data_IF_587975771443
#
_entry.id   IF_587975771443
#
_cell.length_a   1.000
_cell.length_b   1.000
_cell.length_c   1.000
_cell.angle_alpha   90.00
_cell.angle_beta   90.00
_cell.angle_gamma   90.00
#
_symmetry.space_group_name_H-M   'P 1'
#
loop_
_entity.id
_entity.type
_entity.pdbx_description
1 polymer ?
#
# COMPACT_ATOMS: atom_id res chain seq x y z
N UNK A 1 48.10 0.15 83.75
CA UNK A 1 48.03 0.28 82.25
C UNK A 1 47.70 -1.37 82.22
N UNK A 2 46.69 -1.22 81.20
CA UNK A 2 45.29 -2.40 81.11
C UNK A 2 45.77 -2.64 79.66
N UNK A 3 46.72 -3.65 78.76
CA UNK A 3 46.02 -3.85 77.91
C UNK A 3 45.01 -4.73 77.48
N UNK A 4 44.19 -4.20 76.10
CA UNK A 4 43.05 -4.83 75.56
C UNK A 4 43.85 -5.73 74.57
N UNK A 5 43.28 -6.99 74.43
CA UNK A 5 43.52 -7.89 73.37
C UNK A 5 42.20 -8.08 72.45
N UNK A 6 42.28 -7.76 71.32
CA UNK A 6 41.16 -7.97 70.23
C UNK A 6 40.84 -9.03 70.03
N UNK A 7 40.02 -9.71 70.15
CA UNK A 7 39.87 -11.01 68.97
C UNK A 7 38.77 -10.98 68.21
N UNK A 8 39.58 -11.15 67.08
CA UNK A 8 38.83 -10.82 65.77
C UNK A 8 38.40 -12.32 65.37
N UNK A 9 36.62 -12.39 65.27
CA UNK A 9 36.01 -13.65 64.46
C UNK A 9 35.90 -13.13 63.46
N UNK A 10 36.22 -14.38 62.41
CA UNK A 10 36.29 -13.73 60.94
C UNK A 10 35.09 -15.03 61.15
N UNK A 11 33.96 -14.43 60.24
CA UNK A 11 32.80 -14.99 59.66
C UNK A 11 32.84 -15.58 58.61
N UNK A 12 32.95 -16.54 58.12
CA UNK A 12 32.89 -17.10 56.77
C UNK A 12 31.54 -16.97 56.12
N UNK A 13 31.62 -16.61 55.08
CA UNK A 13 29.85 -16.67 54.42
C UNK A 13 29.72 -17.19 53.65
N UNK A 14 29.63 -18.67 53.46
CA UNK A 14 29.32 -19.37 52.39
C UNK A 14 28.17 -18.91 51.35
N UNK A 15 28.13 -18.24 50.14
CA UNK A 15 27.54 -17.84 49.50
C UNK A 15 27.47 -18.93 48.40
N UNK A 16 25.64 -19.73 48.69
CA UNK A 16 25.27 -21.03 48.26
C UNK A 16 24.83 -20.32 46.82
N UNK A 17 25.94 -20.56 45.62
CA UNK A 17 24.97 -19.87 44.56
C UNK A 17 23.81 -20.72 43.80
N UNK A 18 22.63 -20.53 44.35
CA UNK A 18 21.44 -21.16 43.56
C UNK A 18 21.60 -20.57 41.95
N UNK A 19 21.73 -21.95 41.61
CA UNK A 19 21.59 -21.77 39.88
C UNK A 19 19.73 -21.74 39.89
N UNK A 20 19.52 -20.46 39.03
CA UNK A 20 18.18 -21.03 38.75
C UNK A 20 18.22 -21.09 37.41
N UNK A 21 17.99 -22.30 36.68
CA UNK A 21 17.67 -23.53 35.49
C UNK A 21 16.51 -22.45 35.46
N UNK A 22 16.59 -21.55 34.52
CA UNK A 22 15.23 -20.99 33.57
C UNK A 22 14.95 -22.14 32.93
N UNK A 23 14.08 -23.16 32.98
CA UNK A 23 13.92 -24.13 31.89
C UNK A 23 12.05 -23.36 31.75
N UNK A 24 12.53 -22.42 30.68
CA UNK A 24 11.19 -22.21 29.84
C UNK A 24 11.69 -20.91 28.64
N UNK A 25 12.84 -20.99 28.54
CA UNK A 25 13.21 -19.44 27.94
C UNK A 25 12.65 -19.84 26.45
N UNK A 26 11.34 -20.11 26.04
CA UNK A 26 10.53 -20.31 24.65
C UNK A 26 11.38 -19.62 23.73
N UNK A 27 12.21 -20.14 22.88
CA UNK A 27 12.85 -19.57 21.33
C UNK A 27 11.90 -18.98 21.13
N UNK A 28 11.58 -17.50 20.73
CA UNK A 28 11.07 -16.52 20.18
C UNK A 28 11.57 -17.09 18.77
N UNK A 29 10.61 -17.81 17.88
CA UNK A 29 10.54 -18.30 16.20
C UNK A 29 10.85 -16.74 15.82
N UNK A 30 11.97 -16.49 15.58
CA UNK A 30 12.22 -14.98 14.90
C UNK A 30 12.10 -15.76 13.62
N UNK A 31 10.75 -16.08 12.94
CA UNK A 31 10.49 -16.27 11.78
C UNK A 31 11.07 -14.99 11.15
N UNK A 32 12.09 -15.24 10.13
CA UNK A 32 12.84 -14.82 9.26
C UNK A 32 11.94 -13.96 7.93
N UNK A 33 11.21 -12.81 7.32
CA UNK A 33 10.43 -12.94 6.35
C UNK A 33 11.45 -12.44 5.08
N UNK A 34 10.83 -13.09 3.94
CA UNK A 34 11.31 -12.15 3.09
C UNK A 34 11.06 -11.27 2.52
N UNK A 35 11.22 -10.57 1.46
CA UNK A 35 10.91 -9.40 0.20
C UNK A 35 10.37 -10.22 -0.66
N UNK A 36 9.22 -8.90 -1.74
CA UNK A 36 8.89 -9.32 -3.28
C UNK A 36 9.65 -8.03 -4.11
N UNK A 37 10.47 -8.06 -4.50
CA UNK A 37 10.43 -7.10 -5.08
C UNK A 37 10.37 -7.37 -6.87
N UNK A 38 10.35 -6.08 -7.62
CA UNK A 38 10.74 -6.19 -9.40
C UNK A 38 10.45 -5.05 -9.81
N UNK A 39 10.04 -5.14 -10.98
CA UNK A 39 9.87 -3.67 -11.98
C UNK A 39 8.63 -4.75 -13.04
N UNK A 40 7.49 -3.65 -13.57
CA UNK A 40 6.71 -3.88 -14.27
C UNK A 40 6.85 -3.03 -15.18
N UNK A 41 6.87 -3.93 -16.36
CA UNK A 41 7.31 -3.48 -17.99
C UNK A 41 5.99 -3.32 -18.12
N UNK A 42 6.11 -2.32 -19.79
CA UNK A 42 4.85 -2.57 -21.22
C UNK A 42 5.41 -2.90 -21.85
N UNK A 43 5.15 -3.79 -22.84
CA UNK A 43 5.68 -3.98 -24.38
C UNK A 43 4.87 -4.30 -25.06
N UNK A 44 4.85 -2.85 -25.96
CA UNK A 44 3.71 -2.25 -26.84
C UNK A 44 4.07 -0.65 -27.53
N UNK A 45 3.07 -0.06 -27.82
CA UNK A 45 3.27 0.97 -28.37
C UNK A 45 2.51 1.73 -27.37
N UNK A 46 3.30 3.12 -27.14
CA UNK A 46 2.91 3.66 -25.81
C UNK A 46 1.56 4.55 -26.59
N UNK A 47 0.58 4.52 -26.00
CA UNK A 47 -0.42 5.71 -26.29
C UNK A 47 0.10 6.91 -25.79
N UNK A 48 -0.33 8.32 -26.24
CA UNK A 48 -0.41 9.35 -26.14
C UNK A 48 -1.19 9.76 -24.82
N UNK A 49 -0.71 9.91 -23.62
CA UNK A 49 -1.56 10.53 -22.40
C UNK A 49 -2.32 11.62 -22.61
N UNK A 50 -3.48 11.49 -22.64
CA UNK A 50 -4.36 12.10 -22.97
C UNK A 50 -4.45 13.26 -21.79
N UNK A 51 -5.03 15.27 -22.48
CA UNK A 51 -5.00 16.16 -21.59
C UNK A 51 -6.57 15.89 -20.56
N UNK A 52 -6.98 16.08 -19.51
CA UNK A 52 -7.25 16.36 -18.82
C UNK A 52 -8.52 17.86 -19.13
N UNK A 53 -9.80 17.78 -19.44
CA UNK A 53 -10.65 18.67 -19.83
C UNK A 53 -10.84 19.65 -18.20
N UNK A 54 -10.20 20.51 -17.57
CA UNK A 54 -10.49 20.99 -16.36
C UNK A 54 -11.68 22.22 -16.77
N UNK A 55 -11.56 22.84 -18.01
CA UNK A 55 -12.20 24.18 -18.19
C UNK A 55 -13.66 24.51 -17.74
N UNK A 56 -14.22 23.79 -17.20
CA UNK A 56 -15.43 23.85 -16.83
C UNK A 56 -15.88 24.06 -15.10
N UNK A 57 -14.99 23.88 -14.15
CA UNK A 57 -14.59 24.86 -13.38
C UNK A 57 -13.58 25.75 -13.19
N UNK A 58 -13.78 27.08 -13.64
CA UNK A 58 -12.61 27.77 -12.70
C UNK A 58 -11.39 27.98 -12.22
N UNK A 59 -11.59 27.30 -11.19
CA UNK A 59 -10.86 26.72 -10.19
C UNK A 59 -9.87 25.44 -10.53
N UNK A 60 -10.64 24.74 -10.73
CA UNK A 60 -9.62 23.56 -11.69
C UNK A 60 -8.80 24.08 -12.98
N UNK A 61 -9.73 24.59 -13.77
CA UNK A 61 -9.14 25.59 -14.94
C UNK A 61 -7.89 26.26 -14.43
N UNK A 62 -7.35 26.80 -13.74
CA UNK A 62 -6.56 27.49 -13.47
C UNK A 62 -5.21 27.28 -12.18
N UNK A 63 -6.09 26.24 -11.51
CA UNK A 63 -4.82 25.25 -10.59
C UNK A 63 -3.72 24.79 -11.31
N UNK A 64 -3.21 24.74 -12.32
CA UNK A 64 -2.19 24.46 -13.08
C UNK A 64 -1.47 25.58 -14.28
N UNK A 65 -0.39 25.23 -14.07
CA UNK A 65 0.37 26.45 -14.96
C UNK A 65 0.41 25.84 -16.20
N UNK A 66 0.52 23.88 -16.76
CA UNK A 66 0.30 23.80 -17.41
C UNK A 66 -1.02 21.95 -17.80
N UNK A 67 -1.68 21.83 -18.64
CA UNK A 67 -2.33 21.30 -18.63
C UNK A 67 -1.45 19.37 -18.12
N UNK A 68 -2.93 19.36 -17.28
CA UNK A 68 -2.55 18.09 -16.40
C UNK A 68 -2.59 16.64 -17.79
N UNK A 69 -2.23 16.14 -17.41
CA UNK A 69 -2.29 14.73 -18.50
C UNK A 69 -3.09 13.44 -17.38
N UNK A 70 -4.01 12.29 -18.21
CA UNK A 70 -4.23 11.37 -17.20
C UNK A 70 -3.22 10.75 -16.83
N UNK A 71 -3.04 10.01 -16.21
CA UNK A 71 -2.28 9.06 -15.16
C UNK A 71 -2.90 7.55 -15.28
N UNK A 72 -3.66 7.24 -15.98
CA UNK A 72 -4.66 6.06 -16.40
C UNK A 72 -3.38 5.33 -17.30
N UNK A 73 -2.69 5.52 -17.89
CA UNK A 73 -1.60 4.66 -17.80
C UNK A 73 0.00 5.59 -18.04
N UNK A 74 0.53 5.26 -17.39
CA UNK A 74 1.70 6.07 -17.53
C UNK A 74 3.06 5.36 -17.07
N UNK A 75 3.51 5.44 -18.70
CA UNK A 75 4.88 4.38 -18.93
C UNK A 75 6.17 5.51 -19.58
N UNK A 76 6.87 4.95 -18.66
CA UNK A 76 8.41 6.50 -18.98
C UNK A 76 9.24 5.81 -20.20
N UNK A 77 10.49 6.29 -20.44
CA UNK A 77 11.17 6.29 -21.69
C UNK A 77 11.93 4.92 -21.65
N UNK A 78 12.10 3.76 -20.48
CA UNK A 78 12.64 2.82 -20.49
C UNK A 78 11.18 1.94 -20.61
N UNK A 79 10.24 2.10 -21.18
CA UNK A 79 9.07 1.24 -21.29
C UNK A 79 8.10 0.77 -19.67
N UNK A 80 8.81 1.47 -18.39
CA UNK A 80 8.58 1.05 -17.29
C UNK A 80 6.92 1.49 -16.43
N UNK A 81 6.27 0.66 -16.22
CA UNK A 81 5.06 1.05 -16.20
C UNK A 81 4.58 1.50 -14.25
N UNK A 82 4.16 2.82 -14.26
CA UNK A 82 3.86 3.45 -12.81
C UNK A 82 2.02 2.88 -12.60
N UNK A 83 1.61 3.05 -11.46
CA UNK A 83 0.17 3.16 -10.89
C UNK A 83 -0.07 1.20 -11.68
N UNK A 84 0.78 0.69 -10.82
CA UNK A 84 0.38 -0.55 -11.11
C UNK A 84 0.16 -1.48 -10.06
N UNK A 85 -0.94 -1.93 -9.41
CA UNK A 85 -1.37 -3.30 -8.30
C UNK A 85 -0.02 -4.20 -8.49
N UNK A 86 0.32 -4.95 -7.24
CA UNK A 86 0.81 -5.69 -7.30
C UNK A 86 0.43 -6.17 -5.82
N UNK A 87 -0.14 -7.49 -5.51
CA UNK A 87 -0.64 -8.21 -4.43
C UNK A 87 -0.15 -9.22 -4.05
N UNK A 88 -0.42 -10.07 -3.39
CA UNK A 88 -0.51 -11.65 -3.03
C UNK A 88 -2.03 -11.99 -2.74
N UNK A 89 -1.96 -13.07 -3.45
CA UNK A 89 -3.61 -13.28 -3.52
C UNK A 89 -3.23 -14.83 -2.12
N UNK A 90 -4.94 -14.33 -1.82
CA UNK A 90 -4.99 -15.75 -0.53
C UNK A 90 -4.32 -15.90 0.44
N UNK A 91 -3.65 -15.00 1.50
CA UNK A 91 -2.59 -15.11 2.19
C UNK A 91 -3.36 -14.47 3.46
N UNK A 92 -3.28 -15.91 4.50
CA UNK A 92 -3.95 -15.84 6.04
C UNK A 92 -2.86 -14.74 6.68
N UNK A 93 -3.49 -13.72 6.92
CA UNK A 93 -2.57 -12.53 8.35
C UNK A 93 -3.44 -12.59 9.26
N UNK A 94 -2.73 -13.35 10.49
CA UNK A 94 -3.09 -12.86 11.77
C UNK A 94 -2.40 -11.67 12.66
N UNK A 95 -1.78 -10.77 12.06
CA UNK A 95 -1.12 -9.21 12.49
C UNK A 95 -2.30 -8.57 12.66
N UNK A 96 -1.76 -7.49 13.48
CA UNK A 96 -3.16 -6.28 13.26
C UNK A 96 -2.75 -5.47 11.41
N UNK A 97 -3.88 -4.71 11.93
CA UNK A 97 -4.76 -3.74 10.52
C UNK A 97 -3.22 -2.52 10.63
N UNK A 98 -2.51 -2.00 9.64
CA UNK A 98 -1.48 -0.91 9.26
C UNK A 98 -2.03 0.39 10.12
N UNK A 99 -1.69 0.15 11.07
CA UNK A 99 -1.60 1.80 12.27
C UNK A 99 -1.49 3.41 11.41
N UNK A 100 -1.07 2.66 10.21
CA UNK A 100 -0.93 4.13 9.37
C UNK A 100 -1.92 4.42 8.78
N UNK A 101 -2.27 5.70 8.86
CA UNK A 101 -3.60 6.13 7.73
C UNK A 101 -3.40 6.61 6.61
N UNK A 102 -4.02 5.91 5.50
CA UNK A 102 -3.62 6.50 4.48
C UNK A 102 -4.59 7.45 3.73
N UNK A 103 -4.01 8.15 2.73
CA UNK A 103 -4.37 9.21 2.58
C UNK A 103 -4.63 9.31 1.12
N UNK A 104 -6.52 9.92 1.26
CA UNK A 104 -6.52 10.52 -0.42
C UNK A 104 -6.73 12.03 -0.45
N UNK A 105 -5.98 12.64 -1.53
CA UNK A 105 -6.67 13.89 -1.68
C UNK A 105 -7.01 14.72 -2.70
N UNK A 106 -7.71 15.35 -2.85
CA UNK A 106 -8.42 16.03 -3.40
C UNK A 106 -7.12 17.60 -3.81
N UNK A 107 -6.45 17.37 -5.02
CA UNK A 107 -5.72 18.29 -5.16
C UNK A 107 -5.12 18.91 -6.15
N UNK A 108 -5.66 19.96 -6.75
CA UNK A 108 -4.97 20.34 -8.05
C UNK A 108 -6.51 20.11 -8.53
N UNK A 109 -7.45 19.43 -8.55
CA UNK A 109 -8.72 18.91 -8.80
C UNK A 109 -8.24 17.19 -9.63
N UNK A 110 -7.45 16.74 -9.06
CA UNK A 110 -7.25 15.00 -9.22
C UNK A 110 -6.94 14.55 -7.68
N UNK A 111 -7.62 13.19 -8.07
CA UNK A 111 -7.06 12.36 -6.48
C UNK A 111 -5.51 11.67 -6.28
N UNK A 112 -5.27 12.03 -5.77
CA UNK A 112 -3.62 11.79 -5.17
C UNK A 112 -3.85 10.97 -3.73
N UNK A 113 -3.31 9.45 -4.38
CA UNK A 113 -2.68 8.90 -5.11
C UNK A 113 -3.49 8.92 -6.02
N UNK A 114 -3.05 8.20 -7.51
CA UNK A 114 -4.52 8.08 -8.52
C UNK A 114 -4.69 6.31 -8.38
N UNK A 115 -3.93 5.44 -8.18
CA UNK A 115 -3.98 4.07 -7.49
C UNK A 115 -3.09 3.74 -5.83
N UNK A 116 -4.52 3.25 -5.18
CA UNK A 116 -4.15 3.24 -3.54
C UNK A 116 -4.35 1.65 -3.29
N UNK A 117 -3.39 1.03 -2.23
CA UNK A 117 -3.81 0.09 -1.82
C UNK A 117 -4.31 -0.10 0.16
N UNK A 118 -4.83 -0.53 0.33
CA UNK A 118 -5.05 -0.21 1.92
C UNK A 118 -5.97 -1.66 2.64
N UNK A 119 -5.27 -1.79 3.86
CA UNK A 119 -6.11 -3.30 4.43
C UNK A 119 -7.36 -2.92 4.94
N UNK A 120 -8.00 -3.95 4.87
CA UNK A 120 -10.00 -4.48 5.42
C UNK A 120 -9.48 -3.55 6.76
N UNK A 121 -10.32 -2.38 7.28
CA UNK A 121 -10.68 -1.44 8.35
C UNK A 121 -9.53 -0.63 8.46
N UNK A 122 -8.80 -0.31 7.83
CA UNK A 122 -7.58 0.48 7.80
C UNK A 122 -8.24 2.10 7.46
N UNK A 123 -7.61 2.48 8.55
CA UNK A 123 -8.35 4.62 8.50
C UNK A 123 -7.74 4.79 7.12
N UNK A 124 -8.85 5.34 6.57
CA UNK A 124 -8.20 6.27 5.18
C UNK A 124 -9.10 7.91 5.69
N UNK A 125 -8.44 8.37 5.47
CA UNK A 125 -8.19 10.26 5.27
C UNK A 125 -8.53 10.27 4.13
N UNK A 126 -9.57 11.12 3.30
CA UNK A 126 -9.76 11.88 2.81
C UNK A 126 -10.01 13.39 2.50
N UNK A 127 -8.67 14.03 1.99
CA UNK A 127 -8.66 15.42 2.18
C UNK A 127 -9.63 16.27 0.95
N UNK A 128 -9.67 17.14 0.78
CA UNK A 128 -10.10 18.46 -0.01
C UNK A 128 -9.22 19.65 0.18
N UNK A 129 -7.65 19.50 -0.21
CA UNK A 129 -6.79 20.49 -0.52
C UNK A 129 -7.27 21.50 -1.33
N UNK A 130 -8.39 21.67 -2.21
CA UNK A 130 -8.67 22.78 -3.36
C UNK A 130 -9.77 23.72 -2.82
N UNK A 131 -10.15 25.01 -3.22
CA UNK A 131 -10.88 25.70 -3.25
C UNK A 131 -11.70 25.38 -3.56
N UNK A 132 -12.29 24.67 -4.08
CA UNK A 132 -14.17 24.21 -4.84
C UNK A 132 -14.41 23.06 -4.30
N UNK A 133 -15.98 22.72 -4.66
CA UNK A 133 -16.94 21.90 -4.21
C UNK A 133 -15.72 20.20 -4.97
N UNK A 134 -15.22 19.22 -4.80
CA UNK A 134 -15.95 17.87 -4.96
C UNK A 134 -16.83 16.76 -3.86
N UNK A 135 -16.81 15.96 -4.57
CA UNK A 135 -17.35 14.38 -4.05
C UNK A 135 -16.50 13.74 -4.12
N UNK A 136 -16.89 12.62 -3.12
CA UNK A 136 -15.93 11.14 -3.18
C UNK A 136 -17.64 10.17 -3.49
N UNK A 137 -17.41 9.23 -4.18
CA UNK A 137 -18.46 8.28 -5.23
C UNK A 137 -17.51 7.45 -5.25
N UNK A 138 -17.97 6.33 -3.62
CA UNK A 138 -17.25 4.97 -4.24
C UNK A 138 -17.97 4.02 -4.64
N UNK A 139 -17.57 3.45 -6.52
CA UNK A 139 -18.58 2.53 -6.75
C UNK A 139 -17.54 1.14 -6.44
N UNK A 140 -17.50 0.66 -5.06
CA UNK A 140 -17.08 -1.01 -4.58
C UNK A 140 -18.18 -1.53 -5.05
N UNK A 141 -18.18 -2.71 -4.63
CA UNK A 141 -19.03 -4.10 -5.25
C UNK A 141 -19.50 -5.03 -4.10
N UNK A 142 -18.45 -5.49 -3.15
CA UNK A 142 -18.39 -5.63 -2.16
C UNK A 142 -18.33 -5.10 -0.47
N UNK A 143 -17.80 -3.69 -0.53
CA UNK A 143 -17.86 -3.08 0.20
C UNK A 143 -18.96 -2.20 -0.05
N UNK A 144 -19.79 -1.19 0.90
CA UNK A 144 -20.82 -0.58 0.94
C UNK A 144 -20.49 0.93 0.01
N UNK A 145 -21.23 1.04 -0.71
CA UNK A 145 -21.02 2.68 -1.38
C UNK A 145 -21.64 3.63 -0.47
N UNK A 146 -20.39 4.64 -1.06
CA UNK A 146 -20.52 5.70 -0.21
C UNK A 146 -20.45 7.18 -1.18
N UNK A 147 -21.62 7.86 -1.09
CA UNK A 147 -21.38 9.00 -1.95
C UNK A 147 -21.62 10.72 -1.18
N UNK A 148 -20.58 11.11 -0.43
CA UNK A 148 -20.73 12.68 0.03
C UNK A 148 -20.09 13.54 -0.43
N UNK A 149 -20.45 14.58 -0.51
CA UNK A 149 -20.28 16.08 -0.89
C UNK A 149 -18.86 16.30 0.14
N UNK A 150 -17.85 17.50 -0.51
CA UNK A 150 -16.86 17.71 0.32
C UNK A 150 -16.38 19.28 -0.20
N UNK A 151 -17.86 19.69 0.05
CA UNK A 151 -17.05 21.82 -0.50
C UNK A 151 -16.18 22.49 0.36
N UNK A 152 -15.44 23.13 -0.20
CA UNK A 152 -14.26 24.14 0.25
C UNK A 152 -13.87 24.27 1.49
N UNK A 153 -14.55 24.24 2.37
CA UNK A 153 -14.80 24.53 4.20
C UNK A 153 -14.19 22.85 4.55
N UNK A 154 -14.86 21.51 3.77
CA UNK A 154 -15.04 20.38 4.62
C UNK A 154 -13.60 19.67 3.87
N UNK A 155 -12.69 20.08 4.98
CA UNK A 155 -11.43 19.60 4.34
C UNK A 155 -10.70 18.35 4.66
N UNK A 156 -11.95 17.65 5.63
CA UNK A 156 -11.26 16.11 5.88
C UNK A 156 -11.96 15.23 6.20
N UNK A 157 -12.40 14.29 5.64
CA UNK A 157 -13.54 13.36 5.84
C UNK A 157 -12.67 11.76 6.34
N UNK A 158 -12.97 11.04 7.12
CA UNK A 158 -12.50 9.95 7.56
C UNK A 158 -13.24 8.55 6.94
N UNK A 159 -12.42 7.39 6.72
CA UNK A 159 -13.57 6.40 5.42
C UNK A 159 -12.70 5.44 6.39
N UNK A 160 -13.56 3.97 5.95
CA UNK A 160 -12.40 2.65 5.73
C UNK A 160 -13.24 1.64 5.17
N UNK A 161 -12.99 0.73 4.88
CA UNK A 161 -13.62 -0.45 3.59
C UNK A 161 -13.60 -2.05 4.41
N UNK A 162 -14.48 -2.29 5.22
CA UNK A 162 -14.77 -3.39 5.76
C UNK A 162 -14.75 -5.00 5.38
N UNK A 163 -14.14 -4.87 4.12
CA UNK A 163 -14.30 -6.11 3.01
C UNK A 163 -13.15 -6.47 1.91
N UNK A 164 -12.71 -7.22 2.15
CA UNK A 164 -11.84 -7.25 0.83
C UNK A 164 -12.50 -7.06 -0.47
N UNK A 165 -11.64 -6.50 -1.57
CA UNK A 165 -12.35 -6.12 -2.56
C UNK A 165 -11.17 -5.66 -3.78
N UNK A 166 -11.09 -6.56 -4.85
CA UNK A 166 -10.64 -6.48 -6.39
C UNK A 166 -10.40 -4.81 -6.65
N UNK A 167 -9.77 -4.20 -6.90
CA UNK A 167 -9.63 -3.15 -7.44
C UNK A 167 -10.70 -2.44 -8.43
N UNK A 168 -11.89 -1.40 -7.24
CA UNK A 168 -12.77 -1.00 -7.69
C UNK A 168 -11.87 0.76 -7.55
N UNK A 169 -13.05 1.61 -8.04
CA UNK A 169 -12.82 2.98 -8.18
C UNK A 169 -13.58 3.65 -7.79
N UNK A 170 -12.92 5.11 -7.27
CA UNK A 170 -13.60 6.32 -6.63
C UNK A 170 -13.99 7.31 -7.26
N UNK A 171 -14.68 7.83 -7.75
CA UNK A 171 -14.78 9.32 -8.95
C UNK A 171 -15.53 10.56 -8.13
N UNK A 172 -15.27 11.53 -8.29
CA UNK A 172 -16.23 12.58 -8.33
C UNK A 172 -17.09 12.68 -9.45
N UNK A 173 -18.46 13.32 -8.71
CA UNK A 173 -19.19 13.00 -9.94
C UNK A 173 -19.51 14.71 -10.27
N UNK A 174 -18.99 15.54 -9.54
CA UNK A 174 -18.96 17.33 -10.19
C UNK A 174 -17.50 17.22 -11.58
N UNK A 175 -16.60 16.82 -11.13
CA UNK A 175 -15.56 16.82 -12.20
C UNK A 175 -15.19 15.45 -12.71
N UNK A 176 -15.91 14.55 -13.76
CA UNK A 176 -16.12 13.78 -14.59
C UNK A 176 -14.70 13.20 -14.57
N UNK A 177 -13.26 14.00 -14.88
CA UNK A 177 -11.91 13.49 -14.67
C UNK A 177 -10.95 13.07 -13.65
N UNK A 178 -11.72 13.38 -12.93
CA UNK A 178 -11.21 12.52 -10.94
C UNK A 178 -11.77 11.47 -11.08
N UNK A 179 -10.63 10.81 -10.37
CA UNK A 179 -10.69 9.01 -10.80
C UNK A 179 -9.52 8.94 -10.07
N UNK A 180 -9.98 7.84 -8.67
CA UNK A 180 -8.24 6.68 -8.51
C UNK A 180 -9.57 5.89 -8.07
N UNK A 181 -8.20 4.73 -8.07
CA UNK A 181 -8.47 3.48 -7.85
C UNK A 181 -8.06 2.87 -6.29
N UNK A 182 -8.79 1.91 -6.00
CA UNK A 182 -8.39 1.37 -4.79
C UNK A 182 -8.50 -0.02 -4.57
N UNK A 183 -7.47 -0.73 -4.28
CA UNK A 183 -7.32 -2.44 -3.69
C UNK A 183 -7.61 -2.17 -2.42
N UNK A 184 -8.17 -3.50 -1.56
CA UNK A 184 -8.90 -3.42 -0.14
C UNK A 184 -8.36 -5.31 0.06
N UNK A 185 -6.96 -5.44 1.11
CA UNK A 185 -6.88 -6.61 1.34
C UNK A 185 -6.86 -6.83 3.08
N UNK A 186 -7.00 -8.12 3.20
CA UNK A 186 -6.71 -8.53 4.32
C UNK A 186 -5.71 -8.54 5.05
N UNK A 187 -4.61 -8.65 4.51
CA UNK A 187 -3.15 -9.08 4.98
C UNK A 187 -2.69 -7.11 3.79
N UNK A 188 -0.92 -7.42 4.17
CA UNK A 188 0.06 -5.92 4.45
C UNK A 188 0.52 -6.12 3.00
N UNK A 189 0.50 -7.35 2.44
CA UNK A 189 1.49 -7.53 1.24
C UNK A 189 0.75 -7.02 -0.18
N UNK A 190 0.79 -6.21 -0.49
CA UNK A 190 0.68 -5.34 -1.50
C UNK A 190 1.63 -4.05 -1.85
N UNK A 191 1.83 -4.01 -3.00
CA UNK A 191 2.48 -2.18 -3.35
C UNK A 191 1.93 -1.68 -4.63
N UNK A 192 2.22 -0.23 -4.41
CA UNK A 192 2.06 0.41 -6.16
C UNK A 192 3.35 0.91 -6.48
N UNK A 193 3.25 0.41 -8.00
CA UNK A 193 4.68 0.70 -8.68
C UNK A 193 4.76 2.40 -8.80
N UNK A 194 6.41 2.68 -8.56
CA UNK A 194 7.01 3.91 -8.59
C UNK A 194 6.62 4.14 -10.16
N UNK A 195 7.08 5.92 -10.42
CA UNK A 195 7.08 6.31 -11.35
C UNK A 195 8.39 5.18 -12.38
N UNK A 196 9.38 4.95 -11.99
CA UNK A 196 10.08 3.65 -12.30
C UNK A 196 9.65 2.41 -13.01
N UNK A 197 8.45 2.53 -12.40
CA UNK A 197 7.87 0.81 -12.53
C UNK A 197 8.37 -0.34 -11.84
N UNK A 198 9.06 -0.02 -10.87
CA UNK A 198 9.65 -0.56 -9.48
C UNK A 198 8.09 -0.63 -8.37
N UNK A 199 8.46 -2.10 -7.60
CA UNK A 199 7.66 -2.22 -6.14
C UNK A 199 8.35 -3.34 -5.48
N UNK A 200 8.26 -2.89 -4.24
CA UNK A 200 8.64 -3.79 -2.99
C UNK A 200 7.46 -4.15 -2.02
N UNK A 201 7.72 -5.24 -1.63
CA UNK A 201 6.70 -5.81 -0.58
C UNK A 201 7.83 -6.12 0.56
N UNK A 202 7.33 -6.04 1.55
CA UNK A 202 8.27 -6.89 2.85
C UNK A 202 7.20 -7.59 3.68
N UNK A 203 8.53 -7.94 4.98
CA UNK A 203 7.81 -9.05 5.89
C UNK A 203 6.89 -9.89 5.24
N UNK A 204 7.10 -11.08 4.31
CA UNK A 204 6.25 -11.84 3.96
C UNK A 204 6.79 -13.52 4.49
N UNK A 205 5.86 -13.91 5.10
CA UNK A 205 6.35 -14.98 5.51
C UNK A 205 7.14 -16.26 3.70
N UNK A 206 8.38 -16.90 4.70
CA UNK A 206 8.39 -18.16 3.87
C UNK A 206 7.39 -18.81 3.13
N UNK A 207 7.46 -19.21 1.86
CA UNK A 207 6.19 -20.12 1.26
C UNK A 207 6.28 -19.85 -0.23
N UNK A 208 4.98 -19.88 -0.99
CA UNK A 208 4.92 -20.36 -2.26
C UNK A 208 3.53 -19.42 -2.51
N UNK A 209 3.42 -18.56 -2.90
CA UNK A 209 2.73 -17.59 -3.40
C UNK A 209 1.75 -17.57 -4.98
N UNK A 210 0.60 -16.76 -4.98
CA UNK A 210 -0.07 -16.41 -6.32
C UNK A 210 0.12 -14.80 -6.07
N UNK A 211 1.13 -13.81 -7.21
CA UNK A 211 1.04 -12.88 -7.34
C UNK A 211 0.45 -12.54 -8.01
N UNK A 212 -0.85 -11.08 -8.18
CA UNK A 212 -1.26 -10.66 -9.12
C UNK A 212 -0.65 -9.10 -9.25
N UNK A 213 -0.66 -9.10 -10.82
CA UNK A 213 -0.23 -7.64 -11.13
C UNK A 213 -1.59 -6.99 -11.73
N UNK A 214 -1.95 -5.87 -11.17
CA UNK A 214 -3.22 -5.31 -12.42
C UNK A 214 -2.91 -3.86 -12.86
N UNK A 215 -3.47 -3.85 -13.83
CA UNK A 215 -3.28 -1.92 -14.37
C UNK A 215 -4.54 -2.04 -15.22
N UNK A 216 -5.24 -0.80 -14.66
CA UNK A 216 -6.45 0.07 -14.79
C UNK A 216 -7.00 -0.33 -16.20
N UNK A 217 -6.06 -0.20 -17.36
CA UNK A 217 -6.64 -0.36 -18.57
C UNK A 217 -6.35 -1.93 -19.05
N UNK A 218 -5.73 -2.72 -18.93
CA UNK A 218 -6.44 -4.44 -18.50
C UNK A 218 -7.20 -4.62 -18.19
N UNK A 219 -8.06 -4.38 -17.34
CA UNK A 219 -8.81 -4.38 -16.53
C UNK A 219 -8.70 -6.08 -15.64
N UNK A 220 -9.41 -6.42 -14.68
CA UNK A 220 -8.92 -6.91 -13.79
C UNK A 220 -9.01 -8.89 -14.63
N UNK A 221 -9.84 -8.91 -15.73
CA UNK A 221 -9.57 -10.29 -16.43
C UNK A 221 -8.35 -10.43 -16.81
N UNK A 222 -7.75 -9.49 -17.11
CA UNK A 222 -6.07 -9.51 -17.36
C UNK A 222 -4.96 -8.82 -16.61
N UNK A 223 -5.23 -9.18 -15.49
CA UNK A 223 -4.24 -8.96 -14.60
C UNK A 223 -3.23 -10.31 -14.89
N UNK A 224 -2.23 -10.50 -14.42
CA UNK A 224 -0.57 -10.79 -14.66
C UNK A 224 -0.93 -11.80 -13.31
N UNK A 225 -0.97 -13.23 -13.14
CA UNK A 225 -0.81 -13.68 -11.94
C UNK A 225 0.42 -14.84 -12.07
N UNK A 226 1.22 -14.92 -11.46
CA UNK A 226 2.79 -15.45 -11.52
C UNK A 226 2.65 -16.35 -9.95
N UNK A 227 3.50 -17.69 -9.87
CA UNK A 227 3.65 -18.29 -8.49
C UNK A 227 4.59 -17.76 -8.36
N UNK A 228 5.30 -17.50 -6.73
CA UNK A 228 6.31 -17.01 -6.67
C UNK A 228 6.54 -17.74 -5.35
N UNK A 229 8.06 -18.73 -4.94
CA UNK A 229 8.09 -18.79 -3.58
C UNK A 229 9.03 -17.74 -2.84
N UNK A 230 9.02 -17.19 -2.53
CA UNK A 230 9.77 -16.23 -0.69
C UNK A 230 10.30 -17.88 -0.01
N UNK A 231 11.28 -16.89 0.05
CA UNK A 231 12.83 -17.60 1.30
C UNK A 231 13.02 -16.19 2.06
N UNK A 232 13.24 -17.51 3.49
CA UNK A 232 13.52 -16.88 4.26
C UNK A 232 14.92 -15.30 4.31
N UNK A 233 14.56 -14.42 4.65
CA UNK A 233 15.72 -13.20 4.69
C UNK A 233 15.87 -12.99 3.13
N UNK A 234 15.59 -13.24 2.01
CA UNK A 234 15.81 -12.91 0.77
C UNK A 234 15.10 -12.32 0.24
N UNK A 235 15.61 -11.24 -0.44
CA UNK A 235 14.68 -10.46 -1.86
C UNK A 235 14.66 -11.47 -2.67
N UNK A 236 13.44 -11.65 -3.06
CA UNK A 236 12.78 -12.38 -4.07
C UNK A 236 12.68 -11.20 -5.16
N UNK A 237 13.15 -11.95 -6.41
CA UNK A 237 12.70 -11.23 -7.63
C UNK A 237 11.71 -12.00 -8.52
N UNK A 238 10.64 -10.59 -8.44
CA UNK A 238 9.64 -10.92 -9.60
C UNK A 238 9.10 -9.93 -10.93
N UNK A 239 9.65 -9.73 -12.04
CA UNK A 239 9.09 -8.84 -12.85
C UNK A 239 8.09 -9.42 -13.16
N UNK A 240 7.44 -8.52 -13.91
CA UNK A 240 5.87 -8.30 -14.82
C UNK A 240 6.18 -7.68 -15.95
N UNK A 241 5.19 -8.45 -17.45
CA UNK A 241 5.21 -7.33 -18.54
C UNK A 241 4.12 -7.48 -19.14
N UNK A 242 2.96 -6.54 -19.08
CA UNK A 242 2.18 -5.86 -19.58
C UNK A 242 2.24 -6.00 -21.27
N UNK A 243 1.72 -6.65 -21.74
CA UNK A 243 1.63 -6.83 -23.58
C UNK A 243 0.29 -6.52 -23.99
N UNK A 244 0.27 -5.35 -24.99
CA UNK A 244 -0.63 -5.54 -25.53
C UNK A 244 -1.60 -6.14 -26.34
N UNK A 245 -3.21 -6.62 -26.37
CA UNK A 245 -4.09 -7.66 -26.59
C UNK A 245 -3.63 -7.62 -28.42
N UNK A 246 -3.13 -8.53 -28.93
CA UNK A 246 -3.23 -8.42 -30.16
C UNK A 246 -4.90 -8.35 -30.62
N UNK A 247 -5.11 -7.04 -31.89
CA UNK A 247 -6.47 -7.11 -32.56
C UNK A 247 -6.80 -8.59 -32.74
N UNK A 248 -7.50 -9.03 -32.69
CA UNK A 248 -8.47 -10.73 -33.50
C UNK A 248 -9.56 -9.57 -34.41
#
# INVERSE_FOLDING_TARGET
>A
MKKYVAFIISIFFITSNLSAHCDGCGTSDTHKHGSLVGNVKYDGKVPSRKPLKMDADPVCGSSHDKKVLSESFMVDEDMNLKNVLVWLKDVKYDGPVKAETAVLDQQGCIYTPHVMAVMKDQKVLIKNSDATLHNIHSMAKENEQFNFAMPKVVKEKETSFGKVEEPFYIKCDVHPWMKAWVLVQDHPYFAVTDEKGNFRIDDIPPGTYEVIAWQEKFKVKRSIVKTVTIEDSVDTTQDFTFVKPSKK
#
